data_IF_311329832304
#
_entry.id   IF_311329832304
#
_cell.length_a   1.000
_cell.length_b   1.000
_cell.length_c   1.000
_cell.angle_alpha   90.00
_cell.angle_beta   90.00
_cell.angle_gamma   90.00
#
_symmetry.space_group_name_H-M   'P 1'
#
loop_
_entity.id
_entity.type
_entity.pdbx_description
1 polymer ?
#
# COMPACT_ATOMS: atom_id res chain seq x y z
N UNK A 1 -7.55 24.79 -34.68
CA UNK A 1 -7.78 25.54 -33.43
C UNK A 1 -7.88 23.61 -32.36
N UNK A 2 -7.90 22.56 -33.14
CA UNK A 2 -7.60 21.05 -32.75
C UNK A 2 -6.17 20.56 -31.87
N UNK A 3 -5.43 21.05 -32.58
CA UNK A 3 -3.95 20.97 -32.60
C UNK A 3 -3.07 21.56 -31.33
N UNK A 4 -3.38 23.05 -31.41
CA UNK A 4 -3.06 23.76 -29.97
C UNK A 4 -3.51 22.68 -28.58
N UNK A 5 -4.72 22.63 -28.73
CA UNK A 5 -4.90 21.92 -27.46
C UNK A 5 -3.79 20.27 -26.88
N UNK A 6 -3.84 19.94 -28.43
CA UNK A 6 -2.56 18.72 -28.23
C UNK A 6 -1.37 18.69 -27.45
N UNK A 7 -1.32 19.71 -28.09
CA UNK A 7 0.55 20.30 -27.60
C UNK A 7 0.34 20.82 -26.27
N UNK A 8 -0.79 21.43 -25.78
CA UNK A 8 -1.14 21.59 -24.17
C UNK A 8 -1.61 20.67 -23.18
N UNK A 9 -2.08 19.42 -23.53
CA UNK A 9 -2.00 18.07 -23.13
C UNK A 9 -1.08 17.63 -22.87
N UNK A 10 -0.48 17.48 -23.84
CA UNK A 10 0.96 16.21 -24.15
C UNK A 10 1.65 16.98 -22.87
N UNK A 11 1.79 18.24 -23.10
CA UNK A 11 3.50 19.19 -22.15
C UNK A 11 2.89 18.83 -20.54
N UNK A 12 1.97 18.61 -19.90
CA UNK A 12 0.69 18.45 -18.90
C UNK A 12 1.50 16.97 -18.32
N UNK A 13 1.46 16.26 -19.18
CA UNK A 13 1.29 14.75 -18.61
C UNK A 13 2.44 14.20 -18.79
N UNK A 14 3.49 14.98 -19.32
CA UNK A 14 5.18 14.24 -19.01
C UNK A 14 5.92 15.30 -18.48
N UNK A 15 5.25 16.33 -17.87
CA UNK A 15 5.42 16.96 -16.48
C UNK A 15 4.92 16.26 -15.08
N UNK A 16 4.01 16.08 -15.29
CA UNK A 16 3.14 14.87 -14.26
C UNK A 16 3.94 12.94 -14.08
N UNK A 17 4.50 13.07 -15.11
CA UNK A 17 5.02 11.92 -14.91
C UNK A 17 6.72 11.98 -14.50
N UNK A 18 7.09 12.92 -15.01
CA UNK A 18 8.72 13.45 -14.61
C UNK A 18 8.53 13.95 -12.97
N UNK A 19 7.28 14.51 -12.33
CA UNK A 19 6.86 14.70 -10.89
C UNK A 19 7.34 13.48 -9.92
N UNK A 20 6.04 12.21 -10.97
CA UNK A 20 6.29 10.94 -10.07
C UNK A 20 7.52 10.09 -9.83
N UNK A 21 8.13 10.35 -11.02
CA UNK A 21 9.04 9.83 -10.76
C UNK A 21 10.33 10.54 -9.97
N UNK A 22 10.28 11.66 -9.98
CA UNK A 22 11.07 12.45 -8.73
C UNK A 22 10.69 12.00 -8.02
N UNK A 23 9.45 11.71 -7.00
CA UNK A 23 8.73 11.00 -5.53
C UNK A 23 9.30 9.88 -5.72
N UNK A 24 9.44 8.85 -6.83
CA UNK A 24 9.30 7.51 -6.87
C UNK A 24 10.81 7.51 -6.22
N UNK A 25 11.59 8.47 -7.26
CA UNK A 25 13.01 8.51 -6.67
C UNK A 25 13.49 8.67 -5.35
N UNK A 26 12.78 9.85 -4.92
CA UNK A 26 12.96 10.35 -3.09
C UNK A 26 12.98 8.88 -2.37
N UNK A 27 11.60 8.50 -2.21
CA UNK A 27 11.04 7.11 -1.79
C UNK A 27 12.65 6.08 -1.65
N UNK A 28 12.43 5.67 -2.84
CA UNK A 28 14.02 5.29 -2.93
C UNK A 28 15.18 5.29 -2.40
N UNK A 29 15.23 6.27 -2.86
CA UNK A 29 16.79 7.40 -1.92
C UNK A 29 16.03 7.29 -0.56
N UNK A 30 15.56 7.37 0.27
CA UNK A 30 15.14 6.95 1.34
C UNK A 30 15.41 5.70 2.17
N UNK A 31 14.67 4.25 1.07
CA UNK A 31 14.75 3.20 1.89
C UNK A 31 16.41 2.74 1.73
N UNK A 32 17.19 2.92 0.91
CA UNK A 32 18.10 2.97 0.62
C UNK A 32 19.57 3.29 1.50
N UNK A 33 19.18 4.72 1.74
CA UNK A 33 20.09 5.31 2.56
C UNK A 33 19.46 4.76 4.61
N UNK A 34 18.43 4.63 4.51
CA UNK A 34 18.11 3.85 5.63
C UNK A 34 18.80 2.39 5.89
N UNK A 35 19.07 1.67 4.63
CA UNK A 35 19.67 0.59 4.63
C UNK A 35 21.73 0.51 5.44
N UNK A 36 21.75 1.80 4.59
CA UNK A 36 23.03 2.25 4.97
C UNK A 36 23.29 2.38 6.79
N UNK A 37 22.65 2.71 7.12
CA UNK A 37 22.17 3.23 8.43
C UNK A 37 21.39 2.14 9.74
N UNK A 38 22.12 0.63 9.06
CA UNK A 38 21.82 -0.09 10.39
C UNK A 38 22.90 -0.31 11.54
N UNK A 39 23.34 0.69 11.83
CA UNK A 39 24.67 0.96 12.70
C UNK A 39 23.79 1.57 14.05
N UNK A 40 23.22 2.44 13.84
CA UNK A 40 21.94 3.27 14.91
C UNK A 40 21.10 2.84 15.51
N UNK A 41 20.46 3.57 16.50
CA UNK A 41 19.55 2.87 17.93
C UNK A 41 18.15 2.97 17.18
N UNK A 42 17.40 2.64 17.70
CA UNK A 42 15.76 2.18 17.13
C UNK A 42 15.12 3.68 16.96
N UNK A 43 15.10 4.74 17.42
CA UNK A 43 14.54 5.85 17.65
C UNK A 43 15.23 6.54 16.33
N UNK A 44 16.64 6.92 15.98
CA UNK A 44 17.37 7.58 14.73
C UNK A 44 17.05 6.32 13.42
N UNK A 45 16.60 5.69 13.08
CA UNK A 45 15.84 4.56 12.55
C UNK A 45 14.32 4.89 12.27
N UNK A 46 13.87 4.54 13.22
CA UNK A 46 12.10 5.27 13.31
C UNK A 46 11.81 6.68 12.67
N UNK A 47 12.65 7.60 12.60
CA UNK A 47 12.15 8.69 11.89
C UNK A 47 12.96 8.75 10.94
N UNK A 48 14.24 8.44 10.17
CA UNK A 48 14.23 8.28 9.00
C UNK A 48 13.48 7.61 8.30
N UNK A 49 12.85 6.50 8.55
CA UNK A 49 11.49 5.95 7.51
C UNK A 49 10.56 6.95 7.45
N UNK A 50 10.12 7.36 8.74
CA UNK A 50 8.71 8.04 8.48
C UNK A 50 9.07 9.40 8.33
N UNK A 51 9.86 10.03 8.05
CA UNK A 51 9.93 11.51 7.59
C UNK A 51 10.05 11.31 5.90
N UNK A 52 10.90 10.61 5.29
CA UNK A 52 10.49 10.87 3.73
C UNK A 52 9.64 9.78 3.06
N UNK A 53 9.02 9.11 4.18
CA UNK A 53 7.57 8.30 3.52
C UNK A 53 6.34 9.38 3.95
N UNK A 54 6.53 10.04 4.95
CA UNK A 54 5.31 10.96 5.07
C UNK A 54 5.46 11.81 3.61
N UNK A 55 6.88 12.80 4.18
CA UNK A 55 7.08 13.55 2.49
C UNK A 55 6.71 13.17 1.52
N UNK A 56 7.48 12.29 1.39
CA UNK A 56 6.81 11.80 -0.45
C UNK A 56 4.77 11.18 -0.67
N UNK A 57 4.48 11.65 0.42
CA UNK A 57 3.17 11.08 0.85
C UNK A 57 2.15 12.12 0.60
N UNK A 58 2.68 13.78 1.44
CA UNK A 58 2.15 15.13 1.57
C UNK A 58 2.48 15.39 0.29
N UNK A 59 3.84 15.57 -0.39
CA UNK A 59 4.15 15.66 -1.83
C UNK A 59 3.42 15.11 -2.78
N UNK A 60 2.98 13.54 -3.42
CA UNK A 60 2.28 13.01 -3.73
C UNK A 60 0.83 13.77 -3.64
N UNK A 61 0.48 13.81 -2.75
CA UNK A 61 -0.97 14.39 -2.50
C UNK A 61 -1.28 15.82 -2.76
N UNK A 62 -0.13 16.67 -2.79
CA UNK A 62 -0.34 18.36 -2.60
C UNK A 62 -0.05 18.63 -4.07
N UNK A 63 0.96 17.60 -5.25
CA UNK A 63 1.30 18.20 -6.21
C UNK A 63 0.82 17.04 -7.31
N UNK A 64 0.14 16.20 -7.07
CA UNK A 64 -0.78 15.23 -7.70
C UNK A 64 -2.10 15.98 -7.74
N UNK A 65 -2.00 17.21 -8.42
CA UNK A 65 -3.18 18.00 -9.16
C UNK A 65 -3.98 16.40 -10.18
N UNK A 66 -4.71 15.92 -8.85
CA UNK A 66 -5.46 14.89 -9.66
C UNK A 66 -6.46 15.33 -10.81
N UNK A 67 -5.62 15.66 -12.00
CA UNK A 67 -6.24 16.36 -12.94
C UNK A 67 -7.78 16.18 -12.86
N UNK A 68 -9.01 16.83 -13.38
CA UNK A 68 -10.46 16.65 -13.14
C UNK A 68 -10.68 15.12 -13.97
N UNK A 69 -10.21 15.09 -15.00
CA UNK A 69 -10.22 13.39 -15.32
C UNK A 69 -9.86 12.44 -14.15
N UNK A 70 -9.33 12.18 -13.34
CA UNK A 70 -9.32 11.24 -12.17
C UNK A 70 -10.31 11.59 -11.61
N UNK A 71 -10.84 12.37 -11.05
CA UNK A 71 -12.04 12.98 -10.18
C UNK A 71 -13.36 12.33 -10.92
N UNK A 72 -13.25 12.65 -12.36
CA UNK A 72 -14.68 11.79 -13.04
C UNK A 72 -14.56 10.62 -13.42
N UNK A 73 -13.56 10.08 -13.68
CA UNK A 73 -13.19 8.47 -13.57
C UNK A 73 -13.50 8.10 -12.27
N UNK A 74 -13.09 8.36 -11.43
CA UNK A 74 -13.59 7.81 -10.35
C UNK A 74 -14.78 8.39 -9.77
N UNK A 75 -15.78 8.72 -10.19
CA UNK A 75 -16.87 9.41 -10.19
C UNK A 75 -18.08 8.30 -11.04
N UNK A 76 -17.60 8.07 -12.31
CA UNK A 76 -18.03 7.28 -13.45
C UNK A 76 -17.43 5.67 -12.60
N UNK A 77 -17.13 5.62 -12.23
CA UNK A 77 -16.46 4.01 -11.40
C UNK A 77 -17.36 3.77 -10.22
N UNK A 78 -17.46 4.75 -9.73
CA UNK A 78 -18.44 4.67 -8.23
C UNK A 78 -19.99 4.49 -8.65
N UNK A 79 -20.14 5.07 -10.40
CA UNK A 79 -21.68 4.97 -10.73
C UNK A 79 -21.66 3.73 -11.11
N UNK A 80 -20.27 2.65 -11.53
CA UNK A 80 -20.20 1.43 -11.73
C UNK A 80 -20.69 -0.13 -10.99
N UNK A 81 -19.31 0.95 -9.78
CA UNK A 81 -19.48 -0.10 -8.64
C UNK A 81 -21.13 -0.11 -7.73
N UNK A 82 -21.64 1.11 -7.81
CA UNK A 82 -23.12 0.45 -7.57
C UNK A 82 -24.17 -0.04 -8.38
N UNK A 83 -23.71 -0.61 -9.83
CA UNK A 83 -24.52 -1.68 -10.94
C UNK A 83 -23.66 -3.00 -10.25
N UNK A 84 -23.05 -3.03 -9.66
CA UNK A 84 -22.40 -4.24 -8.97
C UNK A 84 -23.43 -4.87 -8.04
N UNK A 85 -24.80 -5.63 -8.20
CA UNK A 85 -25.55 -6.01 -7.48
C UNK A 85 -24.79 -6.80 -6.41
N UNK A 86 -24.70 -6.56 -5.21
CA UNK A 86 -23.90 -6.91 -4.28
C UNK A 86 -24.84 -8.40 -3.83
N UNK A 87 -24.36 -9.31 -4.35
CA UNK A 87 -24.65 -10.68 -3.33
C UNK A 87 -25.31 -10.43 -2.04
N UNK A 88 -26.05 -11.36 -1.96
CA UNK A 88 -27.04 -11.10 -0.20
C UNK A 88 -25.95 -11.36 0.88
N UNK A 89 -26.23 -10.44 1.49
CA UNK A 89 -25.19 -10.23 2.67
C UNK A 89 -24.90 -11.79 3.65
N UNK A 90 -25.85 -12.28 3.77
CA UNK A 90 -25.93 -13.83 4.10
C UNK A 90 -25.20 -14.73 3.71
N UNK A 91 -24.63 -14.49 2.71
CA UNK A 91 -23.65 -15.65 1.56
C UNK A 91 -22.16 -15.29 1.80
N UNK A 92 -22.04 -13.61 1.99
CA UNK A 92 -20.10 -12.79 2.40
C UNK A 92 -20.24 -13.10 3.64
N UNK A 93 -21.15 -13.19 4.41
CA UNK A 93 -20.31 -13.59 5.86
C UNK A 93 -20.18 -14.87 5.88
N UNK A 94 -20.87 -15.48 5.70
CA UNK A 94 -20.38 -17.35 5.83
C UNK A 94 -19.42 -17.52 5.45
N UNK A 95 -19.06 -16.88 3.96
CA UNK A 95 -16.89 -17.35 3.63
C UNK A 95 -16.45 -16.95 4.34
N UNK A 96 -16.35 -15.17 4.78
CA UNK A 96 -15.71 -14.62 6.04
C UNK A 96 -14.89 -15.50 6.90
N UNK A 97 -16.22 -15.75 7.58
CA UNK A 97 -16.42 -16.73 8.72
C UNK A 97 -16.04 -17.78 8.61
N UNK A 98 -15.83 -18.84 7.63
CA UNK A 98 -15.29 -19.74 7.27
C UNK A 98 -13.88 -19.36 7.35
N UNK A 99 -13.22 -18.82 6.10
CA UNK A 99 -11.94 -18.56 6.49
C UNK A 99 -11.30 -17.68 8.08
N UNK A 100 -11.83 -17.56 8.92
CA UNK A 100 -11.77 -17.01 10.05
C UNK A 100 -11.48 -18.08 11.19
N UNK A 101 -12.93 -18.88 11.21
CA UNK A 101 -12.41 -20.15 11.30
C UNK A 101 -11.23 -21.47 11.28
N UNK A 102 -11.05 -21.40 9.69
CA UNK A 102 -10.46 -22.38 8.95
C UNK A 102 -8.74 -21.86 9.64
N UNK A 103 -8.71 -20.67 9.37
CA UNK A 103 -7.45 -19.62 10.12
C UNK A 103 -6.54 -19.98 11.37
N UNK A 104 -8.07 -19.39 12.25
CA UNK A 104 -7.76 -19.96 13.65
C UNK A 104 -7.60 -21.37 14.01
N UNK A 105 -8.05 -22.33 13.33
CA UNK A 105 -8.17 -24.01 13.67
C UNK A 105 -5.95 -23.99 12.70
N UNK A 106 -5.64 -23.52 12.03
CA UNK A 106 -4.48 -22.94 11.52
C UNK A 106 -3.27 -22.47 12.43
N UNK A 107 -3.90 -21.80 13.13
CA UNK A 107 -2.66 -21.14 13.61
C UNK A 107 -2.83 -21.61 14.88
N UNK A 108 -3.77 -22.31 15.43
CA UNK A 108 -3.91 -23.11 17.03
C UNK A 108 -3.55 -24.12 16.48
N UNK A 109 -3.38 -25.22 15.64
CA UNK A 109 -2.31 -26.09 15.26
C UNK A 109 -1.07 -25.66 15.30
N UNK A 110 -0.76 -25.24 14.55
CA UNK A 110 0.86 -24.57 14.61
C UNK A 110 1.20 -24.04 16.07
N UNK A 111 1.08 -23.27 16.72
CA UNK A 111 1.11 -22.97 17.95
C UNK A 111 1.31 -24.01 18.90
N UNK A 112 0.62 -25.40 18.53
CA UNK A 112 0.61 -26.69 19.38
C UNK A 112 2.06 -26.96 19.10
N UNK A 113 2.33 -27.47 18.05
CA UNK A 113 3.90 -28.16 17.24
C UNK A 113 4.42 -27.47 17.97
N UNK A 114 4.69 -26.13 17.45
CA UNK A 114 5.62 -25.29 18.01
C UNK A 114 5.67 -25.36 19.64
N UNK A 115 4.77 -25.37 20.09
CA UNK A 115 5.23 -25.61 21.86
C UNK A 115 5.82 -26.86 22.22
N UNK A 116 4.98 -27.70 21.25
CA UNK A 116 5.43 -29.35 21.50
C UNK A 116 6.44 -29.29 21.40
N UNK A 117 7.75 -29.08 19.75
CA UNK A 117 9.04 -28.82 19.44
C UNK A 117 9.31 -27.92 20.52
N UNK A 118 9.60 -27.27 21.42
CA UNK A 118 9.79 -25.76 22.22
C UNK A 118 10.53 -26.69 23.93
N UNK A 119 9.13 -27.56 24.26
CA UNK A 119 9.41 -28.28 25.31
C UNK A 119 10.33 -29.96 24.96
N UNK A 120 10.28 -30.16 23.47
CA UNK A 120 11.00 -31.68 23.47
C UNK A 120 12.61 -31.01 23.36
N UNK A 121 12.77 -30.01 22.80
CA UNK A 121 14.55 -29.45 22.66
C UNK A 121 14.99 -28.92 24.07
N UNK A 122 13.86 -28.44 24.93
CA UNK A 122 14.39 -27.82 26.47
C UNK A 122 14.41 -29.05 27.30
N UNK A 123 14.06 -29.80 27.26
CA UNK A 123 14.09 -31.17 27.75
C UNK A 123 15.47 -32.12 27.37
N UNK A 124 16.05 -31.60 26.30
CA UNK A 124 17.22 -32.67 25.91
C UNK A 124 18.68 -31.92 25.64
N UNK A 125 18.34 -30.64 26.51
CA UNK A 125 19.72 -29.93 26.99
C UNK A 125 19.90 -29.86 28.46
#
# INVERSE_FOLDING_TARGET
MRDRRRGVQRKTGRENVAKLCLAAALVAGGAIGFSFLSQQPLYVRGVILGVPLLLSGLIVLFWCDASPSLIRYIKDSVVEIKKVVWPPKNEAWRNTFFVLVFTAVLTLFLWLVDSFLVWLFTQST
#
